data_IF_622234827856
#
_entry.id   IF_622234827856
#
_cell.length_a   1.000
_cell.length_b   1.000
_cell.length_c   1.000
_cell.angle_alpha   90.00
_cell.angle_beta   90.00
_cell.angle_gamma   90.00
#
_symmetry.space_group_name_H-M   'P 1'
#
loop_
_entity.id
_entity.type
_entity.pdbx_description
1 polymer ?
#
# COMPACT_ATOMS: atom_id res chain seq x y z
N UNK A 1 4.52 61.49 -43.19
CA UNK A 1 5.20 61.18 -42.21
C UNK A 1 4.59 60.72 -41.30
N UNK A 2 4.53 59.25 -41.23
CA UNK A 2 3.73 58.37 -40.56
C UNK A 2 4.28 59.18 -39.08
N UNK A 3 3.01 58.22 -38.17
CA UNK A 3 3.22 57.25 -37.83
C UNK A 3 1.89 56.74 -36.39
N UNK A 4 1.51 55.85 -36.98
CA UNK A 4 0.11 55.34 -36.05
C UNK A 4 0.32 54.54 -34.23
N UNK A 5 0.19 55.40 -33.33
CA UNK A 5 0.70 55.02 -31.79
C UNK A 5 -0.24 53.57 -31.81
N UNK A 6 0.75 52.68 -31.69
CA UNK A 6 0.20 51.40 -31.52
C UNK A 6 -0.09 51.43 -29.99
N UNK A 7 -1.33 50.87 -29.19
CA UNK A 7 -1.46 50.56 -27.80
C UNK A 7 -0.53 49.39 -27.64
N UNK A 8 0.02 48.88 -26.84
CA UNK A 8 0.80 47.70 -26.46
C UNK A 8 -0.08 47.32 -25.05
N UNK A 9 -1.10 46.72 -25.59
CA UNK A 9 -1.49 45.57 -24.05
C UNK A 9 -0.90 45.01 -24.13
N UNK A 10 -0.23 45.65 -22.74
CA UNK A 10 0.54 44.32 -22.09
C UNK A 10 -0.11 43.55 -21.49
N UNK A 11 -0.49 42.16 -22.30
CA UNK A 11 -1.44 40.88 -21.59
C UNK A 11 0.08 40.33 -19.97
N UNK A 12 -0.68 40.82 -18.80
CA UNK A 12 -0.17 39.74 -17.67
C UNK A 12 -0.78 38.44 -17.53
N UNK A 13 -0.02 37.28 -18.25
CA UNK A 13 -0.29 36.02 -17.95
C UNK A 13 0.42 35.68 -16.87
N UNK A 14 -0.71 35.95 -15.96
CA UNK A 14 -0.43 35.14 -14.54
C UNK A 14 -0.33 33.95 -14.58
N UNK A 15 0.56 33.16 -14.34
CA UNK A 15 1.17 31.91 -14.45
C UNK A 15 1.25 31.24 -13.21
N UNK A 16 -0.38 30.52 -13.42
CA UNK A 16 -1.07 30.02 -11.96
C UNK A 16 0.09 28.49 -12.01
N UNK A 17 0.88 28.61 -11.27
CA UNK A 17 1.35 27.14 -11.00
C UNK A 17 0.56 26.56 -10.03
N UNK A 18 -0.19 25.96 -10.93
CA UNK A 18 -1.02 24.90 -10.57
C UNK A 18 0.33 23.87 -9.82
N UNK A 19 0.22 23.90 -8.29
CA UNK A 19 0.92 23.00 -7.52
C UNK A 19 -0.19 21.70 -6.99
N UNK A 20 0.05 20.94 -8.13
CA UNK A 20 -0.75 19.75 -8.04
C UNK A 20 -0.82 19.09 -6.46
N UNK A 21 -1.55 18.76 -5.76
CA UNK A 21 -1.74 17.95 -4.25
C UNK A 21 -1.00 16.59 -4.82
N UNK A 22 0.19 17.02 -4.06
CA UNK A 22 0.63 15.24 -3.76
C UNK A 22 0.02 14.55 -3.77
N UNK A 23 -0.41 13.77 -4.04
CA UNK A 23 -1.60 12.55 -3.89
C UNK A 23 -0.85 11.07 -3.17
N UNK A 24 -1.17 11.16 -1.98
CA UNK A 24 -0.79 10.75 -0.99
C UNK A 24 -1.52 9.02 -1.20
N UNK A 25 -1.10 8.48 -1.81
CA UNK A 25 -1.34 6.96 -2.28
C UNK A 25 -0.68 5.91 -0.83
N UNK A 26 -1.19 4.75 -0.96
CA UNK A 26 -0.45 3.55 -0.40
C UNK A 26 0.75 3.57 -0.80
N UNK A 27 1.94 2.31 -0.62
CA UNK A 27 2.54 2.17 -1.67
C UNK A 27 2.14 2.75 -3.02
N UNK A 28 3.20 3.21 -3.81
CA UNK A 28 2.73 3.50 -5.46
C UNK A 28 1.98 2.24 -6.24
N UNK A 29 1.77 3.05 -7.26
CA UNK A 29 0.93 1.65 -8.32
C UNK A 29 1.75 0.58 -8.40
N UNK A 30 2.85 0.48 -8.46
CA UNK A 30 3.59 -0.46 -9.22
C UNK A 30 4.36 -1.49 -7.38
N UNK A 31 4.13 -0.43 -6.37
CA UNK A 31 4.41 -1.64 -4.77
C UNK A 31 3.01 -2.39 -4.75
N UNK A 32 1.96 -1.75 -4.85
CA UNK A 32 0.75 -2.74 -4.92
C UNK A 32 0.42 -3.66 -5.92
N UNK A 33 0.83 -3.01 -7.27
CA UNK A 33 1.05 -4.29 -8.46
C UNK A 33 1.98 -5.69 -7.59
N UNK A 34 3.45 -4.71 -7.96
CA UNK A 34 4.13 -5.87 -6.92
C UNK A 34 3.42 -7.05 -5.82
N UNK A 35 2.85 -6.37 -4.60
CA UNK A 35 2.03 -7.36 -3.71
C UNK A 35 1.58 -8.22 -3.93
N UNK A 36 0.39 -7.41 -4.51
CA UNK A 36 -0.81 -8.56 -5.76
C UNK A 36 -0.32 -9.45 -6.07
N UNK A 37 0.54 -9.04 -7.37
CA UNK A 37 1.01 -10.20 -8.72
C UNK A 37 1.87 -11.44 -7.89
N UNK A 38 2.64 -11.16 -6.37
CA UNK A 38 3.03 -11.91 -5.86
C UNK A 38 2.18 -12.45 -5.02
N UNK A 39 1.24 -12.00 -4.12
CA UNK A 39 0.06 -12.56 -3.64
C UNK A 39 -1.03 -14.03 -4.50
N UNK A 40 -1.32 -13.04 -6.00
CA UNK A 40 -1.87 -13.87 -6.80
C UNK A 40 -1.19 -14.76 -7.48
N UNK A 41 0.12 -15.18 -7.26
CA UNK A 41 0.61 -16.30 -7.78
C UNK A 41 0.82 -17.51 -6.48
N UNK A 42 0.53 -17.24 -4.98
CA UNK A 42 0.64 -17.86 -4.24
C UNK A 42 -0.90 -18.49 -3.72
N UNK A 43 -1.68 -18.07 -4.27
CA UNK A 43 -3.18 -18.66 -3.63
C UNK A 43 -3.38 -19.80 -4.19
N UNK A 44 -3.53 -20.67 -3.13
CA UNK A 44 -4.78 -22.04 -3.73
C UNK A 44 -5.69 -21.76 -4.45
N UNK A 45 -5.71 -23.01 -5.07
CA UNK A 45 -7.04 -23.38 -6.57
C UNK A 45 -8.38 -22.49 -5.84
N UNK A 46 -8.91 -22.95 -4.41
CA UNK A 46 -9.80 -22.23 -4.44
C UNK A 46 -10.13 -20.78 -4.15
N UNK A 47 -8.54 -20.59 -3.56
CA UNK A 47 -8.39 -19.17 -3.29
C UNK A 47 -8.58 -18.08 -4.62
N UNK A 48 -7.75 -18.68 -5.26
CA UNK A 48 -7.62 -18.49 -6.83
C UNK A 48 -9.44 -18.45 -7.72
N UNK A 49 -9.73 -19.72 -7.70
CA UNK A 49 -11.06 -19.85 -8.15
C UNK A 49 -11.88 -18.31 -7.68
N UNK A 50 -12.23 -18.05 -6.38
CA UNK A 50 -13.10 -17.25 -5.67
C UNK A 50 -12.42 -15.89 -6.46
N UNK A 51 -11.26 -15.76 -5.70
CA UNK A 51 -10.86 -13.85 -6.71
C UNK A 51 -11.10 -14.02 -8.23
N UNK A 52 -10.71 -15.03 -8.60
CA UNK A 52 -11.09 -15.00 -10.24
C UNK A 52 -12.91 -14.71 -10.60
N UNK A 53 -13.53 -14.84 -9.58
CA UNK A 53 -15.35 -14.83 -9.78
C UNK A 53 -15.46 -13.16 -9.40
N UNK A 54 -14.67 -12.80 -8.21
CA UNK A 54 -14.97 -11.75 -8.19
C UNK A 54 -14.17 -10.66 -8.43
N UNK A 55 -13.11 -10.66 -9.44
CA UNK A 55 -12.20 -9.85 -9.89
C UNK A 55 -13.23 -9.53 -11.03
N UNK A 56 -13.48 -7.50 -11.32
CA UNK A 56 -14.22 -7.11 -12.69
C UNK A 56 -13.56 -8.05 -14.21
N UNK A 57 -14.41 -7.98 -14.73
CA UNK A 57 -13.51 -8.51 -16.46
C UNK A 57 -12.64 -7.51 -16.82
N UNK A 58 -13.16 -6.19 -16.60
CA UNK A 58 -11.71 -5.66 -17.10
C UNK A 58 -10.25 -5.65 -16.51
N UNK A 59 -10.25 -6.38 -15.36
CA UNK A 59 -8.76 -6.50 -14.86
C UNK A 59 -8.28 -7.46 -15.48
N UNK A 60 -8.63 -8.49 -16.37
CA UNK A 60 -8.03 -9.71 -17.10
C UNK A 60 -7.92 -10.79 -16.31
N UNK A 61 -8.31 -10.90 -15.16
CA UNK A 61 -8.11 -12.14 -14.01
C UNK A 61 -6.52 -11.78 -13.77
N UNK A 62 -5.89 -10.06 -13.79
CA UNK A 62 -4.69 -9.83 -12.71
C UNK A 62 -5.30 -8.89 -11.33
N UNK A 63 -5.31 -9.47 -10.45
CA UNK A 63 -5.55 -8.36 -9.34
C UNK A 63 -4.62 -7.58 -9.18
N UNK A 64 -3.78 -7.72 -9.68
CA UNK A 64 -2.20 -6.38 -9.42
C UNK A 64 -2.77 -5.50 -10.06
N UNK A 65 -3.38 -5.32 -11.25
CA UNK A 65 -3.90 -4.13 -11.91
C UNK A 65 -5.45 -3.53 -11.22
N UNK A 66 -5.88 -3.94 -10.42
CA UNK A 66 -6.88 -3.55 -9.26
C UNK A 66 -6.49 -3.20 -8.12
N UNK A 67 -5.31 -3.48 -7.71
CA UNK A 67 -4.90 -3.25 -6.29
C UNK A 67 -4.67 -1.87 -6.06
N UNK A 68 -4.53 -0.79 -6.93
CA UNK A 68 -4.42 0.45 -6.75
C UNK A 68 -5.79 1.39 -6.56
N UNK A 69 -7.24 -0.11 -6.37
CA UNK A 69 -8.53 0.88 -6.69
C UNK A 69 -8.71 1.79 -5.93
N UNK A 70 -8.49 1.42 -4.06
CA UNK A 70 -8.86 2.04 -3.32
C UNK A 70 -8.39 3.45 -3.45
N UNK A 71 -7.29 3.92 -3.60
CA UNK A 71 -6.63 4.80 -3.63
C UNK A 71 -7.58 5.97 -4.62
N UNK A 72 -7.88 5.30 -6.19
CA UNK A 72 -8.51 6.31 -6.97
C UNK A 72 -9.58 6.43 -6.15
N UNK A 73 -10.59 5.57 -5.17
CA UNK A 73 -11.90 5.89 -4.76
C UNK A 73 -11.67 6.69 -3.63
N UNK A 74 -10.92 6.80 -2.59
CA UNK A 74 -10.75 7.58 -1.16
C UNK A 74 -11.75 8.90 -1.60
N UNK A 75 -11.31 9.49 -2.66
CA UNK A 75 -11.99 11.02 -3.13
C UNK A 75 -13.57 10.69 -3.09
N UNK A 76 -13.79 10.04 -3.66
CA UNK A 76 -15.57 9.58 -3.89
C UNK A 76 -15.83 9.00 -2.72
N UNK A 77 -14.94 8.11 -1.99
CA UNK A 77 -15.36 7.32 -0.77
C UNK A 77 -14.74 7.63 0.19
N UNK A 78 -14.89 9.25 0.54
CA UNK A 78 -14.23 9.91 1.95
C UNK A 78 -14.15 9.54 2.95
N UNK A 79 -15.08 8.87 3.58
CA UNK A 79 -15.08 7.87 4.58
C UNK A 79 -13.71 6.56 4.76
N UNK A 80 -13.22 6.34 3.33
CA UNK A 80 -12.20 5.15 3.43
C UNK A 80 -10.76 5.75 3.22
N UNK A 81 -10.82 7.18 3.61
CA UNK A 81 -9.24 7.97 3.35
C UNK A 81 -8.62 7.39 4.29
N UNK A 82 -9.09 7.78 5.84
CA UNK A 82 -8.34 7.07 6.79
C UNK A 82 -7.87 5.56 7.27
N UNK A 83 -8.61 5.20 6.34
CA UNK A 83 -8.18 3.47 6.25
C UNK A 83 -6.99 2.83 5.55
N UNK A 84 -6.42 3.91 4.85
CA UNK A 84 -5.05 3.62 4.16
C UNK A 84 -4.07 3.84 5.44
N UNK A 85 -4.21 4.35 6.28
CA UNK A 85 -2.91 4.26 7.26
C UNK A 85 -3.54 4.04 8.82
N UNK A 86 -2.55 4.62 9.91
CA UNK A 86 -2.21 4.77 11.34
C UNK A 86 -1.11 5.65 11.63
N UNK A 87 -1.75 6.59 12.34
CA UNK A 87 -0.94 7.63 13.16
C UNK A 87 -0.67 7.53 14.61
N UNK A 88 0.61 7.25 14.67
CA UNK A 88 1.12 6.59 16.21
C UNK A 88 1.90 7.63 16.48
N UNK A 89 2.31 7.69 18.07
CA UNK A 89 2.81 8.81 18.78
C UNK A 89 3.95 8.94 18.32
N UNK A 90 4.84 10.04 18.02
CA UNK A 90 5.65 10.42 18.07
C UNK A 90 6.94 9.85 18.50
N UNK A 91 7.91 9.10 17.69
CA UNK A 91 9.21 8.40 18.33
C UNK A 91 9.04 7.61 19.56
N UNK A 92 8.05 7.30 19.65
CA UNK A 92 7.42 5.78 20.55
C UNK A 92 7.70 4.39 19.50
N UNK A 93 7.86 4.44 18.46
CA UNK A 93 8.27 3.06 18.11
C UNK A 93 7.78 2.06 17.82
N UNK A 94 6.37 2.01 19.02
CA UNK A 94 5.74 1.15 19.16
C UNK A 94 3.96 1.30 18.77
N UNK A 95 3.34 0.43 18.41
CA UNK A 95 2.00 0.49 17.64
C UNK A 95 0.90 -0.32 18.99
N UNK A 96 -0.13 0.16 19.26
CA UNK A 96 -0.98 -0.56 19.86
C UNK A 96 -2.84 -0.38 19.40
N UNK A 97 -3.26 -0.99 19.05
CA UNK A 97 -4.70 -1.18 18.38
C UNK A 97 -5.49 -0.19 18.98
N UNK A 98 -5.74 -0.09 20.56
CA UNK A 98 -6.92 0.47 21.03
C UNK A 98 -6.40 2.24 21.35
N UNK A 99 -5.03 2.46 21.23
CA UNK A 99 -4.62 3.77 21.04
C UNK A 99 -4.54 4.60 19.62
N UNK A 100 -4.22 3.78 18.62
CA UNK A 100 -3.70 4.33 17.34
C UNK A 100 -5.09 3.83 16.39
N UNK A 101 -5.77 2.76 16.36
CA UNK A 101 -6.33 2.64 15.48
C UNK A 101 -7.96 3.48 15.75
N UNK A 102 -7.75 4.31 14.80
CA UNK A 102 -9.12 5.68 15.15
C UNK A 102 -8.47 6.73 13.88
N UNK A 103 -9.68 7.70 13.82
CA UNK A 103 -9.67 8.39 12.24
C UNK A 103 -9.55 9.97 13.42
N UNK A 104 -9.29 10.73 12.60
CA UNK A 104 -8.67 12.19 13.08
C UNK A 104 -10.01 12.48 14.24
N UNK A 105 -11.19 12.27 13.93
CA UNK A 105 -12.05 11.88 14.93
C UNK A 105 -12.40 11.80 15.85
N UNK A 106 -11.07 10.65 16.11
CA UNK A 106 -10.94 9.75 17.24
C UNK A 106 -12.21 8.19 17.19
N UNK A 107 -12.76 8.24 16.34
CA UNK A 107 -13.84 6.57 15.60
C UNK A 107 -12.63 5.96 16.07
N UNK A 108 -13.11 4.82 16.85
CA UNK A 108 -11.79 3.71 16.87
C UNK A 108 -12.45 2.75 15.77
N UNK A 109 -11.07 1.89 15.29
CA UNK A 109 -11.24 1.01 14.35
C UNK A 109 -11.06 1.95 13.07
N UNK A 110 -11.27 2.91 12.61
CA UNK A 110 -11.04 4.03 11.51
C UNK A 110 -9.76 3.46 10.92
N UNK A 111 -8.95 2.88 11.15
CA UNK A 111 -7.00 2.81 10.66
C UNK A 111 -6.94 1.69 9.61
N UNK A 112 -5.43 1.67 8.91
CA UNK A 112 -5.58 0.18 8.04
C UNK A 112 -5.85 -1.08 8.85
N UNK A 113 -5.50 -1.13 9.85
CA UNK A 113 -5.77 -2.33 10.89
C UNK A 113 -7.13 -2.95 10.96
N UNK A 114 -8.19 -1.79 11.43
CA UNK A 114 -9.39 -2.11 11.57
C UNK A 114 -10.23 -2.41 10.14
N UNK A 115 -9.53 -1.75 9.12
CA UNK A 115 -10.25 -1.80 7.68
C UNK A 115 -9.90 -3.60 7.21
N UNK A 116 -8.57 -4.07 7.54
CA UNK A 116 -8.21 -5.25 7.14
C UNK A 116 -9.12 -6.44 7.91
N UNK A 117 -9.08 -5.85 9.20
CA UNK A 117 -10.02 -6.77 10.26
C UNK A 117 -11.49 -6.89 9.60
N UNK A 118 -12.16 -5.81 8.96
CA UNK A 118 -13.43 -5.57 8.89
C UNK A 118 -13.63 -6.61 7.02
N UNK A 119 -12.63 -5.87 6.42
CA UNK A 119 -12.70 -6.50 4.69
C UNK A 119 -12.63 -7.66 4.64
N UNK A 120 -11.33 -8.17 5.33
CA UNK A 120 -11.07 -9.87 5.92
C UNK A 120 -12.49 -10.98 6.02
N UNK A 121 -13.35 -9.91 7.18
CA UNK A 121 -14.58 -10.47 8.26
C UNK A 121 -15.43 -10.96 7.06
N UNK A 122 -15.97 -9.23 5.99
CA UNK A 122 -16.89 -9.48 4.63
C UNK A 122 -16.46 -10.37 4.03
N UNK A 123 -15.52 -11.14 3.18
CA UNK A 123 -14.79 -12.16 2.63
C UNK A 123 -15.53 -13.54 3.05
N UNK A 124 -15.32 -13.73 4.43
CA UNK A 124 -15.96 -14.66 5.04
C UNK A 124 -17.24 -15.35 4.63
N UNK A 125 -18.11 -13.68 4.11
CA UNK A 125 -19.53 -14.34 3.56
C UNK A 125 -19.58 -14.84 2.31
N UNK A 126 -18.28 -14.70 1.58
CA UNK A 126 -18.33 -15.48 -0.24
C UNK A 126 -19.37 -17.06 -0.45
N UNK A 127 -20.10 -17.03 -1.28
CA UNK A 127 -20.67 -17.84 -1.35
C UNK A 127 -21.77 -18.07 -0.31
N UNK A 128 -22.08 -17.22 -0.12
CA UNK A 128 -23.73 -16.77 1.00
C UNK A 128 -24.40 -16.33 0.11
N UNK A 129 -25.57 -16.68 -0.53
CA UNK A 129 -26.33 -15.24 -0.96
C UNK A 129 -27.41 -14.81 -0.11
N UNK A 130 -27.03 -14.69 1.29
CA UNK A 130 -27.49 -13.67 2.06
C UNK A 130 -26.98 -12.38 2.13
N UNK A 131 -25.76 -12.72 1.66
CA UNK A 131 -24.29 -11.47 2.36
C UNK A 131 -25.03 -9.88 1.38
N UNK A 132 -25.02 -8.75 2.34
CA UNK A 132 -25.32 -7.94 1.50
C UNK A 132 -23.93 -6.55 1.28
N UNK A 133 -22.72 -7.50 1.32
CA UNK A 133 -21.55 -6.94 1.13
C UNK A 133 -21.22 -6.53 -0.31
N UNK A 134 -20.56 -5.78 -0.68
CA UNK A 134 -19.92 -5.89 -2.10
C UNK A 134 -18.71 -6.33 -1.76
N UNK A 135 -18.40 -8.01 -2.19
CA UNK A 135 -17.28 -8.80 -2.08
C UNK A 135 -16.36 -8.65 -2.92
N UNK A 136 -16.35 -7.79 -4.28
CA UNK A 136 -15.54 -7.43 -5.38
C UNK A 136 -14.87 -5.81 -4.15
N UNK A 137 -15.38 -5.15 -4.18
CA UNK A 137 -15.20 -3.85 -3.08
C UNK A 137 -14.19 -4.22 -2.24
N UNK A 138 -14.95 -5.45 -1.16
CA UNK A 138 -13.94 -6.11 -0.31
C UNK A 138 -12.38 -6.57 -0.61
N UNK A 139 -12.41 -7.24 -1.56
CA UNK A 139 -11.60 -7.98 -2.45
C UNK A 139 -10.11 -6.95 -2.28
N UNK A 140 -10.93 -5.85 -3.25
CA UNK A 140 -9.90 -4.91 -3.77
C UNK A 140 -9.41 -3.96 -2.77
N UNK A 141 -9.90 -3.29 -1.57
CA UNK A 141 -9.49 -2.82 -0.29
C UNK A 141 -8.90 -3.64 0.18
N UNK A 142 -9.59 -4.81 0.87
CA UNK A 142 -8.28 -5.68 1.71
C UNK A 142 -6.84 -6.05 1.08
N UNK A 143 -7.08 -6.24 -0.47
CA UNK A 143 -5.82 -6.56 -1.31
C UNK A 143 -4.48 -4.82 -1.04
N UNK A 144 -5.44 -4.05 -1.20
CA UNK A 144 -4.89 -2.73 -0.97
C UNK A 144 -4.34 -2.84 0.46
N UNK A 145 -5.16 -2.45 1.35
CA UNK A 145 -4.89 -2.30 2.64
C UNK A 145 -3.58 -3.05 3.44
N UNK A 146 -4.00 -4.53 3.22
CA UNK A 146 -2.50 -5.60 3.12
C UNK A 146 -1.76 -4.78 2.78
N UNK A 147 -1.26 -4.21 1.67
CA UNK A 147 -0.06 -3.50 0.97
C UNK A 147 -0.10 -2.21 1.70
N UNK A 148 -0.93 -1.63 2.34
CA UNK A 148 -0.48 -0.50 2.87
C UNK A 148 0.08 -0.50 3.96
N UNK A 149 -0.33 -1.27 4.76
CA UNK A 149 0.17 -1.72 6.67
C UNK A 149 1.90 -2.23 6.61
N UNK A 150 1.72 -2.77 5.23
CA UNK A 150 3.05 -3.15 5.27
C UNK A 150 4.29 -1.71 4.46
N UNK A 151 3.83 -0.91 3.95
CA UNK A 151 4.34 0.75 3.55
C UNK A 151 4.93 1.29 4.83
N UNK A 152 6.07 1.19 5.41
CA UNK A 152 6.46 2.04 7.05
C UNK A 152 5.52 2.81 7.19
N UNK A 153 5.94 3.66 6.24
CA UNK A 153 5.27 5.21 6.89
C UNK A 153 4.04 5.44 6.82
N UNK A 154 2.98 4.52 6.38
CA UNK A 154 1.39 3.79 6.66
C UNK A 154 1.25 4.03 7.97
N UNK A 155 2.41 3.39 8.63
CA UNK A 155 2.01 3.33 10.15
C UNK A 155 3.17 4.75 10.76
N UNK A 156 3.35 5.35 10.60
CA UNK A 156 4.19 6.53 11.36
C UNK A 156 3.74 7.22 12.17
N UNK A 157 4.33 8.80 12.33
CA UNK A 157 3.74 9.43 13.11
C UNK A 157 3.23 10.21 12.63
N UNK A 158 2.38 10.92 13.88
CA UNK A 158 1.10 11.52 13.73
C UNK A 158 1.84 13.01 13.53
N UNK A 159 2.56 13.74 14.12
CA UNK A 159 3.08 15.41 13.91
C UNK A 159 3.87 15.54 12.89
N UNK A 160 4.11 14.23 11.73
CA UNK A 160 4.92 14.02 10.70
C UNK A 160 3.82 13.85 9.04
N UNK A 161 2.64 13.20 9.94
CA UNK A 161 1.91 12.73 8.60
C UNK A 161 2.19 11.50 8.23
N UNK A 162 3.05 10.75 8.54
CA UNK A 162 3.71 9.87 7.85
C UNK A 162 5.10 10.01 7.23
N UNK A 163 5.22 11.07 7.61
CA UNK A 163 6.65 11.58 6.73
C UNK A 163 6.08 13.13 5.58
N UNK A 164 4.87 12.88 5.33
CA UNK A 164 4.13 13.60 4.22
C UNK A 164 4.93 15.14 4.76
N UNK A 165 5.05 15.84 5.80
CA UNK A 165 5.42 16.85 6.24
C UNK A 165 7.15 17.20 6.08
N UNK A 166 7.94 16.31 5.59
CA UNK A 166 9.54 15.79 6.10
C UNK A 166 9.40 15.95 4.26
N UNK A 167 10.04 17.56 4.08
CA UNK A 167 10.56 17.75 2.38
C UNK A 167 11.95 17.17 2.90
N UNK A 168 12.13 16.78 1.56
CA UNK A 168 13.39 15.99 0.90
C UNK A 168 14.12 16.58 -0.43
N UNK A 169 15.18 15.82 -0.80
CA UNK A 169 15.38 15.80 -2.08
C UNK A 169 15.85 14.54 -2.65
N UNK A 170 14.92 13.67 -3.07
CA UNK A 170 15.75 12.45 -3.78
C UNK A 170 15.91 12.36 -5.24
N UNK A 171 17.57 12.75 -4.87
CA UNK A 171 18.47 13.07 -5.94
C UNK A 171 18.74 14.85 -5.86
N UNK A 172 18.14 14.71 -7.73
CA UNK A 172 18.32 15.83 -8.23
C UNK A 172 16.37 16.32 -7.74
N UNK A 173 15.83 15.65 -7.25
CA UNK A 173 14.12 15.79 -7.41
C UNK A 173 13.91 16.11 -5.78
N UNK A 174 12.77 17.10 -5.91
CA UNK A 174 12.25 17.80 -4.50
C UNK A 174 11.05 16.78 -4.14
N UNK A 175 11.37 16.04 -3.39
CA UNK A 175 10.10 15.21 -2.54
C UNK A 175 9.20 15.60 -0.93
N UNK A 176 8.41 14.73 -0.59
CA UNK A 176 8.43 14.31 0.52
C UNK A 176 8.74 12.54 1.34
N UNK A 177 9.26 12.71 2.41
CA UNK A 177 9.94 11.26 2.95
C UNK A 177 8.53 10.63 2.29
N UNK A 178 7.46 10.25 2.83
CA UNK A 178 6.48 9.58 2.48
C UNK A 178 6.52 8.76 1.10
N UNK A 179 6.84 10.05 0.01
CA UNK A 179 6.57 9.62 -1.33
C UNK A 179 8.13 8.83 -1.54
N UNK A 180 9.20 9.13 -0.81
CA UNK A 180 10.33 8.41 -1.10
C UNK A 180 9.80 6.84 -1.05
N UNK A 181 9.22 6.55 -0.07
CA UNK A 181 9.26 5.13 0.42
C UNK A 181 7.99 4.36 -0.71
N UNK A 182 7.36 5.12 -0.87
CA UNK A 182 5.78 4.40 -1.65
C UNK A 182 6.18 4.35 -3.00
N UNK A 183 7.18 5.10 -3.56
CA UNK A 183 7.24 5.08 -4.97
C UNK A 183 8.79 4.98 -5.15
N UNK A 184 9.74 6.54 -4.84
CA UNK A 184 10.91 6.62 -5.17
C UNK A 184 11.81 5.60 -5.20
N UNK A 185 12.27 5.22 -4.30
CA UNK A 185 13.00 3.30 -3.77
C UNK A 185 12.78 2.85 -4.73
N UNK A 186 11.53 2.30 -5.19
CA UNK A 186 10.92 1.17 -6.10
C UNK A 186 11.21 1.88 -7.53
N UNK A 187 10.33 3.01 -8.09
CA UNK A 187 11.19 3.42 -9.18
C UNK A 187 12.45 3.40 -9.69
N UNK A 188 13.40 3.34 -8.68
CA UNK A 188 14.94 3.88 -9.10
C UNK A 188 15.61 2.51 -8.97
N UNK A 189 14.67 1.26 -7.91
CA UNK A 189 15.37 0.14 -8.07
C UNK A 189 15.43 -0.65 -9.36
N UNK A 190 14.02 -0.08 -10.55
CA UNK A 190 13.41 -0.68 -11.29
C UNK A 190 14.11 0.11 -12.64
N UNK A 191 14.90 0.86 -12.51
CA UNK A 191 15.30 1.83 -14.01
C UNK A 191 16.75 1.22 -13.60
N UNK A 192 17.14 0.63 -12.34
CA UNK A 192 18.73 0.43 -12.29
C UNK A 192 18.85 -1.06 -12.41
N UNK A 193 17.90 -1.32 -11.67
CA UNK A 193 18.48 -3.10 -11.87
C UNK A 193 17.23 -4.16 -12.81
N UNK A 194 16.27 -3.46 -13.35
CA UNK A 194 15.03 -3.98 -14.15
C UNK A 194 14.75 -3.38 -15.37
N UNK A 195 15.54 -2.32 -15.80
CA UNK A 195 15.32 -1.80 -17.54
C UNK A 195 13.86 -1.23 -17.12
N UNK A 196 13.44 -0.39 -15.73
CA UNK A 196 12.34 0.38 -15.46
C UNK A 196 10.90 -0.78 -15.78
N UNK A 197 11.13 -2.00 -15.56
CA UNK A 197 10.30 -3.13 -15.55
C UNK A 197 10.03 -3.62 -14.24
N UNK A 198 8.84 -3.54 -13.73
CA UNK A 198 8.20 -4.04 -12.48
C UNK A 198 8.05 -5.39 -12.44
N UNK A 199 7.85 -6.35 -13.43
CA UNK A 199 7.77 -7.07 -13.74
C UNK A 199 9.26 -8.16 -13.76
N UNK A 200 10.36 -7.79 -13.15
CA UNK A 200 11.56 -7.95 -13.21
C UNK A 200 11.67 -7.61 -11.44
N UNK A 201 11.45 -6.70 -10.93
CA UNK A 201 11.23 -6.39 -9.78
C UNK A 201 10.68 -7.78 -9.20
N UNK A 202 9.53 -7.61 -9.47
CA UNK A 202 8.08 -8.62 -9.34
C UNK A 202 9.17 -10.60 -9.28
N UNK A 203 9.60 -10.27 -10.39
CA UNK A 203 10.42 -11.82 -10.31
C UNK A 203 11.73 -12.13 -9.60
N UNK A 204 12.68 -11.26 -9.44
CA UNK A 204 13.34 -11.12 -8.12
C UNK A 204 12.97 -11.44 -6.82
N UNK A 205 11.70 -10.83 -6.53
CA UNK A 205 11.30 -10.69 -4.82
C UNK A 205 10.65 -12.14 -5.06
N UNK A 206 10.13 -12.89 -5.88
CA UNK A 206 9.44 -14.26 -5.86
C UNK A 206 10.45 -15.37 -5.71
N UNK A 207 12.01 -14.66 -6.34
CA UNK A 207 12.71 -15.63 -6.11
C UNK A 207 13.34 -15.71 -4.78
N UNK A 208 13.90 -14.36 -4.39
CA UNK A 208 14.46 -14.35 -2.85
C UNK A 208 13.25 -14.80 -1.80
N UNK A 209 11.82 -14.82 -2.09
CA UNK A 209 10.72 -15.68 -1.44
C UNK A 209 11.33 -16.86 -1.30
N UNK A 210 11.42 -17.54 -2.38
CA UNK A 210 11.83 -19.51 -2.57
C UNK A 210 13.27 -19.70 -2.26
N UNK A 211 14.26 -18.29 -1.89
CA UNK A 211 15.38 -18.24 -2.10
C UNK A 211 16.15 -17.89 -0.83
N UNK A 212 16.29 -16.69 -0.43
CA UNK A 212 17.13 -16.31 0.79
C UNK A 212 16.24 -16.21 1.82
N UNK A 213 14.44 -15.86 1.43
CA UNK A 213 13.64 -15.67 2.50
C UNK A 213 12.64 -17.03 3.10
N UNK A 214 13.02 -18.06 2.58
CA UNK A 214 12.59 -19.66 2.41
C UNK A 214 11.91 -19.77 3.90
N UNK A 215 13.50 -20.28 4.56
CA UNK A 215 12.85 -20.51 6.34
C UNK A 215 12.13 -19.49 6.82
N UNK A 216 11.65 -18.52 6.28
CA UNK A 216 10.87 -16.96 7.38
C UNK A 216 9.57 -17.14 6.57
N UNK A 217 9.28 -17.35 5.29
CA UNK A 217 7.99 -17.39 4.91
C UNK A 217 6.99 -17.98 5.54
N UNK A 218 6.84 -19.57 5.90
CA UNK A 218 5.95 -19.93 6.72
C UNK A 218 5.75 -19.11 8.28
N UNK A 219 6.38 -18.24 8.84
CA UNK A 219 6.50 -17.24 9.87
C UNK A 219 5.32 -15.97 9.21
N UNK A 220 5.58 -15.27 8.49
CA UNK A 220 5.09 -14.38 7.67
C UNK A 220 3.82 -15.47 7.33
N UNK A 221 3.52 -16.22 6.83
CA UNK A 221 2.34 -17.09 6.25
C UNK A 221 1.31 -17.00 8.09
N UNK A 222 2.36 -17.41 8.74
CA UNK A 222 1.42 -17.84 10.21
C UNK A 222 0.85 -16.41 10.97
N UNK A 223 -0.58 -16.75 11.14
CA UNK A 223 -1.16 -15.36 11.82
C UNK A 223 -2.07 -16.29 13.13
N UNK A 224 -1.51 -15.87 14.78
CA UNK A 224 -1.95 -16.37 15.58
C UNK A 224 -3.40 -16.59 16.00
N UNK A 225 -4.08 -17.45 16.90
CA UNK A 225 -4.75 -17.37 17.78
C UNK A 225 -6.23 -17.54 17.11
N UNK A 226 -6.12 -18.49 16.11
CA UNK A 226 -7.07 -18.56 14.63
C UNK A 226 -7.53 -17.58 14.09
N UNK A 227 -6.71 -16.60 14.12
CA UNK A 227 -7.49 -15.48 13.33
C UNK A 227 -7.03 -15.15 12.01
N UNK A 228 -8.19 -14.71 10.90
CA UNK A 228 -7.73 -14.61 9.45
C UNK A 228 -6.21 -13.65 8.72
N UNK A 229 -6.47 -12.73 10.18
CA UNK A 229 -5.76 -11.80 9.06
C UNK A 229 -4.77 -11.40 10.84
N UNK A 230 -3.69 -10.86 10.61
CA UNK A 230 -2.85 -10.49 11.76
C UNK A 230 -2.72 -8.94 11.50
N UNK A 231 -3.47 -7.77 11.62
CA UNK A 231 -2.83 -6.91 10.80
C UNK A 231 -2.00 -5.87 12.04
N UNK A 232 -2.27 -6.40 13.05
CA UNK A 232 -1.62 -5.75 14.92
C UNK A 232 0.04 -6.11 14.46
N UNK A 233 0.17 -7.39 13.75
CA UNK A 233 1.59 -7.70 13.78
C UNK A 233 2.20 -7.02 12.48
N UNK A 234 1.09 -6.68 11.35
CA UNK A 234 1.93 -6.19 10.83
C UNK A 234 2.10 -4.30 10.76
N UNK A 235 1.12 -4.08 11.65
CA UNK A 235 1.27 -2.87 11.82
C UNK A 235 2.89 -2.20 12.91
N UNK A 236 3.10 -3.27 13.77
CA UNK A 236 4.01 -3.48 14.69
C UNK A 236 5.50 -3.31 14.30
N UNK A 237 5.66 -3.98 12.84
CA UNK A 237 6.77 -4.33 12.23
C UNK A 237 6.68 -3.28 11.24
N UNK A 238 5.71 -2.76 10.72
CA UNK A 238 5.85 -1.51 9.73
C UNK A 238 6.44 0.01 10.65
N UNK A 239 5.91 0.11 11.91
CA UNK A 239 6.19 1.44 12.61
C UNK A 239 7.96 1.03 12.96
N UNK A 240 8.24 -0.40 13.70
CA UNK A 240 9.58 -0.41 13.81
C UNK A 240 10.66 -0.24 12.59
N UNK A 241 10.12 -0.84 11.41
CA UNK A 241 10.79 -0.80 10.18
C UNK A 241 10.58 0.68 10.16
N UNK A 242 10.01 1.94 10.60
CA UNK A 242 9.72 3.39 9.79
C UNK A 242 10.77 3.97 11.23
N UNK A 243 10.78 3.47 11.82
CA UNK A 243 11.76 3.85 12.98
C UNK A 243 13.59 3.44 12.68
N UNK A 244 13.39 2.29 12.28
CA UNK A 244 14.89 1.81 12.36
C UNK A 244 15.50 2.07 10.97
N UNK A 245 14.58 2.57 9.63
CA UNK A 245 14.79 2.96 8.86
C UNK A 245 14.34 4.34 7.59
N UNK A 246 13.34 4.14 8.22
CA UNK A 246 12.65 5.39 7.40
C UNK A 246 12.44 7.08 8.22
N UNK A 247 13.03 6.88 8.95
CA UNK A 247 13.08 8.26 9.72
C UNK A 247 14.68 8.28 10.09
N UNK A 248 15.72 7.76 9.09
CA UNK A 248 17.41 7.98 9.68
C UNK A 248 18.15 7.97 8.43
N UNK A 249 19.38 8.29 8.20
CA UNK A 249 20.19 9.20 6.80
C UNK A 249 20.67 8.09 6.25
N UNK A 250 21.53 8.30 5.07
CA UNK A 250 21.51 7.19 3.97
C UNK A 250 21.12 6.43 3.58
N UNK A 251 20.30 6.77 2.25
CA UNK A 251 19.11 6.32 2.18
C UNK A 251 19.02 5.13 0.86
N UNK A 252 18.93 5.07 -0.26
CA UNK A 252 18.93 4.42 -1.38
C UNK A 252 19.56 2.91 -1.45
N UNK A 253 20.97 2.90 -1.13
CA UNK A 253 21.24 1.46 -1.06
C UNK A 253 20.59 0.41 -0.04
N UNK A 254 21.04 1.19 1.22
CA UNK A 254 20.42 0.92 2.36
C UNK A 254 18.97 0.49 3.03
N UNK A 255 18.04 1.01 2.28
CA UNK A 255 16.51 0.99 2.01
C UNK A 255 16.05 0.14 1.09
N UNK A 256 16.26 -0.12 0.24
CA UNK A 256 15.91 -0.93 -0.84
C UNK A 256 15.79 -2.45 -0.60
N UNK A 257 16.55 -3.16 0.26
CA UNK A 257 16.26 -4.65 0.66
C UNK A 257 14.96 -4.66 2.32
N UNK A 258 14.70 -3.28 2.45
CA UNK A 258 13.56 -3.64 3.54
C UNK A 258 12.34 -3.08 2.74
N UNK A 259 12.01 -2.21 1.50
CA UNK A 259 11.76 -2.07 0.81
C UNK A 259 10.70 -3.45 0.22
N UNK A 260 12.33 -4.15 -0.77
CA UNK A 260 12.03 -5.01 -1.16
C UNK A 260 11.17 -6.27 -0.38
N UNK A 261 11.86 -6.59 0.96
CA UNK A 261 11.27 -7.24 2.08
C UNK A 261 9.47 -6.75 2.56
N UNK A 262 9.35 -5.69 2.91
CA UNK A 262 8.21 -5.67 3.01
C UNK A 262 7.51 -5.84 1.95
N UNK A 263 7.46 -5.59 0.75
CA UNK A 263 6.61 -5.85 -0.43
C UNK A 263 6.45 -7.44 -0.84
N UNK A 264 7.67 -8.17 -0.09
CA UNK A 264 7.54 -9.76 0.03
C UNK A 264 6.43 -10.00 0.87
N UNK A 265 6.33 -9.57 2.11
CA UNK A 265 5.86 -9.94 3.31
C UNK A 265 4.38 -9.66 2.82
N UNK A 266 4.12 -8.19 2.73
CA UNK A 266 2.50 -7.98 2.18
C UNK A 266 2.00 -8.87 1.06
N UNK A 267 2.60 -9.48 0.01
CA UNK A 267 2.49 -10.54 -0.91
C UNK A 267 1.84 -11.60 0.16
N UNK A 268 3.07 -12.11 0.47
CA UNK A 268 3.13 -13.48 1.17
C UNK A 268 1.75 -13.74 2.16
N UNK A 269 1.35 -12.42 2.93
CA UNK A 269 0.09 -12.35 3.64
C UNK A 269 -0.82 -12.47 3.19
N UNK A 270 -0.57 -11.53 2.27
CA UNK A 270 -2.29 -11.38 1.36
C UNK A 270 -2.62 -12.51 0.78
N UNK A 271 -1.79 -13.30 0.44
CA UNK A 271 -2.25 -14.99 -0.09
C UNK A 271 -2.48 -15.40 1.09
N UNK A 272 -1.47 -15.54 2.07
CA UNK A 272 -1.82 -16.81 3.09
C UNK A 272 -3.58 -16.38 3.82
N UNK A 273 -3.86 -14.77 3.85
CA UNK A 273 -5.50 -14.30 4.11
C UNK A 273 -6.10 -14.90 3.27
N UNK A 274 -5.80 -14.68 2.23
CA UNK A 274 -7.06 -15.45 1.10
C UNK A 274 -6.76 -16.76 0.80
N UNK A 275 -6.21 -17.69 1.12
CA UNK A 275 -6.10 -18.93 1.24
C UNK A 275 -7.12 -19.26 2.09
N UNK A 276 -6.73 -18.73 3.63
CA UNK A 276 -7.55 -18.74 4.50
C UNK A 276 -9.55 -18.78 4.49
N UNK A 277 -9.55 -17.88 3.34
CA UNK A 277 -11.02 -17.24 3.50
C UNK A 277 -12.01 -18.53 2.57
N UNK A 278 -11.27 -19.07 2.31
CA UNK A 278 -11.65 -20.06 0.88
C UNK A 278 -11.74 -21.33 1.44
N UNK A 279 -12.88 -22.36 2.20
CA UNK A 279 -12.68 -23.35 2.44
C UNK A 279 -12.57 -24.57 1.36
N UNK A 280 -10.89 -25.23 1.64
CA UNK A 280 -10.73 -26.40 1.34
C UNK A 280 -12.30 -27.45 0.21
N UNK A 281 -12.44 -26.98 -0.29
CA UNK A 281 -13.46 -27.95 -1.67
C UNK A 281 -12.80 -29.11 -1.04
N UNK A 282 -13.13 -29.80 -0.12
CA UNK A 282 -12.91 -31.47 0.00
C UNK A 282 -14.05 -32.04 -1.23
#
# INVERSE_FOLDING_TARGET
MECCRAHHIIAIVSLVLILSPVVVHGWGIDGHLTICRIAQSRLSESAAAAVKVLLPASAGDDLGSECSWADRVKFHYHWSSSLHFIDTPDNLCAYQYTRDCKDEYGVQGRCVAGAINNYTSQLLSYGNAASQYNLTEALLFLSHFIGDIHQPLHVGFTSDKGGNTIDVHWYTRKTVLHHVWDDSIIMTSEDRSYNSNVDGLIDAIKKNITGEWADQVQTWEDCSGNQTACPDIYASEGIKAACDWAYKDDYFQSRVPIVNLRLAQGGVRLAATLNRHVPRTV
#
